data_IF_725045552142
#
_entry.id   IF_725045552142
#
_cell.length_a   1.000
_cell.length_b   1.000
_cell.length_c   1.000
_cell.angle_alpha   90.00
_cell.angle_beta   90.00
_cell.angle_gamma   90.00
#
_symmetry.space_group_name_H-M   'P 1'
#
loop_
_entity.id
_entity.type
_entity.pdbx_description
1 polymer ?
#
# COMPACT_ATOMS: atom_id res chain seq x y z
N UNK A 1 -27.78 0.90 15.94
CA UNK A 1 -27.12 -0.23 15.23
C UNK A 1 -26.34 0.36 13.79
N UNK A 2 -25.23 -0.02 14.10
CA UNK A 2 -23.96 0.56 12.84
C UNK A 2 -23.05 -0.54 12.71
N UNK A 3 -23.38 -2.08 12.56
CA UNK A 3 -22.60 -3.33 12.11
C UNK A 3 -21.78 -2.83 11.22
N UNK A 4 -20.48 -2.28 11.78
CA UNK A 4 -19.56 -2.13 10.94
C UNK A 4 -19.01 -3.38 9.59
N UNK A 5 -19.38 -3.90 9.04
CA UNK A 5 -19.19 -4.88 7.70
C UNK A 5 -17.97 -4.65 7.41
N UNK A 6 -17.07 -5.62 8.35
CA UNK A 6 -15.60 -5.66 7.16
C UNK A 6 -15.80 -6.50 6.16
N UNK A 7 -15.63 -5.92 5.11
CA UNK A 7 -15.62 -6.82 3.53
C UNK A 7 -14.72 -7.52 3.87
N UNK A 8 -14.54 -8.92 3.41
CA UNK A 8 -14.17 -10.14 3.44
C UNK A 8 -13.13 -10.28 2.06
N UNK A 9 -12.58 -8.79 1.97
CA UNK A 9 -11.67 -9.08 0.97
C UNK A 9 -10.43 -8.33 1.27
N UNK A 10 -9.20 -8.73 1.00
CA UNK A 10 -7.94 -8.44 1.58
C UNK A 10 -7.16 -7.00 0.92
N UNK A 11 -8.47 -6.29 0.68
CA UNK A 11 -8.30 -4.70 0.23
C UNK A 11 -7.66 -4.07 1.59
N UNK A 12 -7.02 -3.13 1.50
CA UNK A 12 -6.19 -2.74 2.16
C UNK A 12 -6.98 -0.74 2.34
N UNK A 13 -8.31 -0.75 2.90
CA UNK A 13 -9.08 0.17 2.53
C UNK A 13 -8.81 1.17 3.63
N UNK A 14 -7.25 0.74 4.69
CA UNK A 14 -7.01 2.00 5.12
C UNK A 14 -5.75 3.05 4.28
N UNK A 15 -5.57 4.19 4.64
CA UNK A 15 -4.62 4.96 3.55
C UNK A 15 -3.17 4.42 4.16
N UNK A 16 -2.01 3.79 3.37
CA UNK A 16 -0.90 3.52 3.29
C UNK A 16 -0.07 4.04 3.30
N UNK A 17 0.59 5.05 4.15
CA UNK A 17 1.84 6.02 4.86
C UNK A 17 3.05 5.14 4.30
N UNK A 18 3.70 6.67 3.40
CA UNK A 18 5.59 5.98 3.31
C UNK A 18 6.41 6.37 4.74
N UNK A 19 6.72 4.64 4.58
CA UNK A 19 7.39 5.10 6.11
C UNK A 19 8.60 5.99 6.28
N UNK A 20 9.06 6.18 5.35
CA UNK A 20 10.36 7.14 4.96
C UNK A 20 9.89 8.75 4.77
N UNK A 21 8.99 8.87 4.41
CA UNK A 21 8.77 10.14 4.04
C UNK A 21 7.41 11.27 4.43
N UNK A 22 6.07 9.52 5.29
CA UNK A 22 5.11 10.01 5.48
C UNK A 22 3.98 10.26 4.38
N UNK A 23 4.75 10.33 2.89
CA UNK A 23 3.39 10.77 1.71
C UNK A 23 2.09 9.47 1.86
N UNK A 24 1.19 10.16 2.02
CA UNK A 24 0.10 8.80 1.58
C UNK A 24 0.36 8.13 0.40
N UNK A 25 -0.01 7.22 0.22
CA UNK A 25 0.21 6.01 -1.31
C UNK A 25 -0.95 6.01 -1.56
N UNK A 26 -1.10 6.62 -3.16
CA UNK A 26 -2.35 6.46 -3.97
C UNK A 26 -3.13 5.09 -3.39
N UNK A 27 -4.94 5.30 -4.26
CA UNK A 27 -5.83 4.23 -3.67
C UNK A 27 -5.58 3.14 -5.34
N UNK A 28 -5.15 3.88 -5.83
CA UNK A 28 -5.16 3.02 -7.22
C UNK A 28 -3.43 2.29 -7.13
N UNK A 29 -3.35 0.63 -7.21
CA UNK A 29 -2.10 0.31 -7.14
C UNK A 29 -1.36 0.74 -8.36
N UNK A 30 -0.31 1.54 -8.84
CA UNK A 30 0.35 0.61 -10.14
C UNK A 30 1.89 0.38 -9.62
N UNK A 31 2.29 -0.76 -9.96
CA UNK A 31 3.25 -1.64 -9.78
C UNK A 31 4.26 -1.32 -10.56
N UNK A 32 5.39 -1.37 -9.85
CA UNK A 32 6.36 -0.76 -10.71
C UNK A 32 7.56 -2.09 -11.10
N UNK A 33 7.35 -2.87 -10.50
CA UNK A 33 8.12 -3.72 -10.44
C UNK A 33 7.26 -5.60 -10.45
N UNK A 34 8.16 -6.76 -11.39
CA UNK A 34 7.73 -7.79 -11.03
C UNK A 34 7.31 -8.29 -9.58
N UNK A 35 7.58 -8.19 -8.62
CA UNK A 35 7.62 -8.29 -7.38
C UNK A 35 6.71 -7.39 -6.69
N UNK A 36 6.45 -6.45 -6.83
CA UNK A 36 4.84 -5.77 -6.82
C UNK A 36 3.70 -6.24 -7.60
N UNK A 37 3.93 -6.51 -8.76
CA UNK A 37 2.71 -7.11 -9.44
C UNK A 37 2.62 -8.58 -8.83
N UNK A 38 3.23 -8.84 -8.40
CA UNK A 38 3.51 -10.60 -7.58
C UNK A 38 2.29 -10.37 -6.22
N UNK A 39 3.10 -9.95 -5.43
CA UNK A 39 2.88 -9.66 -3.94
C UNK A 39 2.24 -8.64 -3.83
N UNK A 40 1.88 -7.89 -4.02
CA UNK A 40 1.71 -6.36 -4.27
C UNK A 40 2.77 -5.33 -3.32
N UNK A 41 2.24 -4.21 -2.84
CA UNK A 41 3.17 -3.19 -2.74
C UNK A 41 3.02 -2.18 -3.47
N UNK A 42 4.06 -0.99 -3.23
CA UNK A 42 3.81 0.49 -3.42
C UNK A 42 5.65 0.67 -3.61
N UNK A 43 5.68 2.02 -4.80
CA UNK A 43 6.64 2.62 -4.71
C UNK A 43 6.29 3.92 -4.27
N UNK A 44 6.90 4.60 -3.14
CA UNK A 44 6.50 5.99 -2.77
C UNK A 44 6.81 7.24 -4.43
N UNK A 45 6.10 7.92 -4.77
CA UNK A 45 6.28 8.88 -5.99
C UNK A 45 7.04 9.49 -5.54
N UNK A 46 7.25 10.16 -4.16
CA UNK A 46 8.24 11.27 -3.85
C UNK A 46 9.33 10.82 -3.24
N UNK A 47 9.79 9.82 -2.71
CA UNK A 47 11.49 9.31 -2.14
C UNK A 47 11.31 8.05 -2.98
N UNK A 48 10.69 7.18 -3.56
CA UNK A 48 10.87 6.13 -4.42
C UNK A 48 11.28 4.62 -3.35
N UNK A 49 11.11 5.13 -2.41
CA UNK A 49 10.90 3.83 -1.38
C UNK A 49 10.11 2.92 -1.46
N UNK A 50 10.41 1.93 -1.68
CA UNK A 50 9.77 0.65 -1.84
C UNK A 50 9.10 -0.48 -0.37
N UNK A 51 7.68 -0.64 -0.70
CA UNK A 51 7.28 -1.15 0.15
C UNK A 51 6.23 -2.55 -0.10
N UNK A 52 5.94 -3.32 0.77
CA UNK A 52 5.20 -4.12 0.83
C UNK A 52 3.78 -3.71 0.86
N UNK A 53 2.64 -4.59 0.59
CA UNK A 53 1.30 -4.06 0.70
C UNK A 53 0.61 -3.84 1.61
N UNK A 54 1.59 -3.46 2.73
CA UNK A 54 0.94 -3.25 3.83
C UNK A 54 1.82 -1.45 4.18
N UNK A 55 2.69 -1.00 3.62
CA UNK A 55 3.34 -0.53 3.84
C UNK A 55 4.64 -0.65 4.37
N UNK A 56 5.01 -1.37 4.76
CA UNK A 56 6.15 -1.70 5.88
C UNK A 56 7.49 -1.26 4.49
N UNK A 57 8.44 -0.67 4.49
CA UNK A 57 9.65 -0.87 3.51
C UNK A 57 10.63 -1.97 3.06
N UNK A 58 10.39 -2.75 2.13
CA UNK A 58 11.02 -3.66 1.57
C UNK A 58 12.60 -2.73 0.94
N UNK A 59 13.86 -3.85 1.53
CA UNK A 59 15.05 -3.28 1.00
C UNK A 59 15.21 -4.06 -0.44
#
# INVERSE_FOLDING_TARGET
MTENKQSKMDINLHEINCPECGEIMPKIRIPQNISQLMWGGWTCPKCNCKMDKFGKKVI
#
